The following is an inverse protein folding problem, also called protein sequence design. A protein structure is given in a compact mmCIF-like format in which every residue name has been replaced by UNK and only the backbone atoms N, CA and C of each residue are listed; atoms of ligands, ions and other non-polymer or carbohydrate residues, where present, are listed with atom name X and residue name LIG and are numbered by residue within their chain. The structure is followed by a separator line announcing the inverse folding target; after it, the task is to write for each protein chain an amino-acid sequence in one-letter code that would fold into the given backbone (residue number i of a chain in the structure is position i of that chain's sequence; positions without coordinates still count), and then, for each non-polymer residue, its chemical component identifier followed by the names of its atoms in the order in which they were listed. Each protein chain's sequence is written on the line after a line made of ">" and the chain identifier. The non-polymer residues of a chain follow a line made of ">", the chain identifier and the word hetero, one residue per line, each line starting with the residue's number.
data_IF_176026864715
#
_entry.id   IF_176026864715
#
_cell.length_a   1.000
_cell.length_b   1.000
_cell.length_c   1.000
_cell.angle_alpha   90.00
_cell.angle_beta   90.00
_cell.angle_gamma   90.00
#
_symmetry.space_group_name_H-M   'P 1'
#
loop_
_entity.id
_entity.type
_entity.pdbx_description
1 polymer ?
#
# COMPACT_ATOMS: atom_id res chain seq x y z
N UNK A 1 27.84 -13.27 6.57
CA UNK A 1 26.88 -12.99 7.23
C UNK A 1 26.63 -13.77 8.26
N UNK A 2 27.28 -13.49 9.65
CA UNK A 2 26.34 -14.36 10.93
C UNK A 2 24.79 -14.16 11.27
N UNK A 3 24.32 -15.19 11.77
CA UNK A 3 23.01 -15.31 12.15
C UNK A 3 21.76 -15.23 10.60
N UNK A 4 22.40 -15.68 9.47
CA UNK A 4 21.29 -15.81 8.69
C UNK A 4 20.45 -17.06 8.16
N UNK A 5 20.63 -17.75 9.30
CA UNK A 5 20.14 -18.93 9.39
C UNK A 5 19.11 -19.24 10.50
N UNK A 6 18.55 -17.23 11.19
CA UNK A 6 17.48 -17.67 11.98
C UNK A 6 16.50 -16.61 11.13
N UNK A 7 16.69 -15.88 9.96
CA UNK A 7 15.88 -15.63 8.99
C UNK A 7 15.14 -16.45 8.23
N UNK A 8 14.27 -16.86 8.43
CA UNK A 8 13.15 -17.10 6.73
C UNK A 8 13.27 -16.54 5.58
N UNK A 9 12.87 -15.12 5.90
CA UNK A 9 12.78 -14.17 4.90
C UNK A 9 13.30 -12.70 5.18
N UNK A 10 13.52 -12.39 3.88
CA UNK A 10 14.00 -10.56 3.89
C UNK A 10 12.68 -10.12 2.99
N UNK A 11 12.32 -8.95 3.17
CA UNK A 11 11.01 -8.32 3.16
C UNK A 11 11.67 -6.75 2.45
N UNK A 12 12.00 -5.82 1.63
CA UNK A 12 12.51 -5.02 1.05
C UNK A 12 11.37 -4.28 0.94
N UNK A 13 10.61 -3.23 1.37
CA UNK A 13 9.45 -2.13 1.37
C UNK A 13 9.92 -0.54 0.85
N UNK A 14 10.28 -0.87 -0.20
CA UNK A 14 10.86 0.39 -0.79
C UNK A 14 9.60 1.25 -1.26
N UNK A 15 9.92 2.70 -1.82
CA UNK A 15 9.14 3.34 -2.59
C UNK A 15 9.22 3.53 -4.05
N UNK A 16 9.42 2.12 -4.62
CA UNK A 16 8.89 1.75 -5.80
C UNK A 16 7.44 1.61 -6.53
N UNK A 17 7.07 1.55 -7.13
CA UNK A 17 5.18 1.53 -7.62
C UNK A 17 4.95 0.65 -7.19
N UNK A 18 4.08 0.32 -6.80
CA UNK A 18 2.96 -1.05 -6.94
C UNK A 18 2.88 -1.54 -8.27
N UNK A 19 3.15 -0.77 -9.15
CA UNK A 19 3.08 -1.01 -10.36
C UNK A 19 2.81 -0.70 -11.45
N UNK A 20 3.57 -0.85 -13.06
CA UNK A 20 3.60 0.34 -13.85
C UNK A 20 2.35 0.50 -15.01
N UNK A 21 1.24 0.19 -14.65
CA UNK A 21 -0.26 0.50 -15.39
C UNK A 21 -1.63 0.87 -14.47
N UNK A 22 -2.46 1.55 -14.77
CA UNK A 22 -3.49 1.76 -14.75
C UNK A 22 -4.40 1.10 -13.62
N UNK A 23 -4.23 0.11 -14.04
CA UNK A 23 -4.90 -1.32 -13.51
C UNK A 23 -4.08 -2.00 -12.01
N UNK A 24 -3.08 -1.54 -11.91
CA UNK A 24 -2.24 -1.36 -10.70
C UNK A 24 -2.91 -0.68 -9.77
N UNK A 25 -3.51 -0.95 -8.49
CA UNK A 25 -4.14 -0.05 -7.64
C UNK A 25 -4.03 -0.62 -6.45
N UNK A 26 -4.22 0.01 -5.04
CA UNK A 26 -4.41 -0.44 -3.83
C UNK A 26 -5.09 -1.71 -3.30
N UNK A 27 -6.48 -1.94 -4.13
CA UNK A 27 -7.38 -3.02 -3.92
C UNK A 27 -6.77 -3.96 -4.97
N UNK A 28 -5.92 -3.95 -5.74
CA UNK A 28 -5.79 -4.81 -6.78
C UNK A 28 -4.20 -5.75 -6.17
N UNK A 29 -3.40 -5.10 -5.18
CA UNK A 29 -2.11 -5.14 -4.79
C UNK A 29 -2.30 -6.04 -3.82
N UNK A 30 -3.16 -5.34 -2.82
CA UNK A 30 -3.28 -6.49 -0.87
C UNK A 30 -4.55 -7.39 -1.67
N UNK A 31 -5.25 -7.83 -2.62
CA UNK A 31 -5.74 -8.99 -3.03
C UNK A 31 -7.40 -8.63 -2.32
N UNK A 32 -7.98 -7.13 -1.68
CA UNK A 32 -8.89 -7.04 -1.32
C UNK A 32 -9.71 -7.26 -2.38
N UNK A 33 -9.38 -6.69 -3.66
CA UNK A 33 -10.24 -6.73 -4.68
C UNK A 33 -10.77 -8.06 -4.92
N UNK A 34 -10.00 -9.08 -5.07
CA UNK A 34 -10.85 -10.72 -5.39
C UNK A 34 -11.66 -10.94 -4.41
N UNK A 35 -11.80 -10.54 -2.95
CA UNK A 35 -12.86 -10.47 -2.10
C UNK A 35 -13.97 -10.06 -2.45
N UNK A 36 -13.55 -8.12 -2.77
CA UNK A 36 -14.76 -7.46 -3.46
C UNK A 36 -15.72 -7.98 -4.99
N UNK A 37 -15.08 -8.54 -5.24
CA UNK A 37 -15.20 -9.15 -6.76
C UNK A 37 -16.39 -10.78 -6.12
N UNK A 38 -15.67 -11.52 -5.54
CA UNK A 38 -16.61 -12.65 -4.90
C UNK A 38 -17.71 -12.07 -4.19
N UNK A 39 -18.04 -11.22 -3.49
CA UNK A 39 -19.31 -10.27 -2.99
C UNK A 39 -20.01 -10.29 -4.13
N UNK A 40 -19.32 -9.62 -5.07
CA UNK A 40 -20.41 -8.77 -6.39
C UNK A 40 -21.19 -10.26 -7.05
N UNK A 41 -20.27 -11.04 -7.32
CA UNK A 41 -20.42 -12.16 -7.80
C UNK A 41 -21.72 -13.26 -7.04
N UNK A 42 -21.73 -12.88 -5.54
CA UNK A 42 -22.76 -13.80 -4.56
C UNK A 42 -23.79 -13.00 -5.02
N UNK A 43 -23.83 -11.72 -5.52
CA UNK A 43 -25.52 -10.71 -5.00
C UNK A 43 -26.34 -11.77 -5.77
N UNK A 44 -27.73 -11.09 -5.36
CA UNK A 44 -29.25 -12.34 -6.18
C UNK A 44 -28.71 -11.51 -7.94
N UNK A 45 -28.32 -10.56 -7.98
CA UNK A 45 -28.48 -10.33 -9.37
C UNK A 45 -27.77 -10.30 -10.32
N UNK A 46 -26.45 -10.77 -9.84
CA UNK A 46 -25.27 -11.56 -10.63
C UNK A 46 -25.92 -12.75 -10.85
N UNK A 47 -26.30 -13.76 -9.77
CA UNK A 47 -26.52 -14.44 -9.99
C UNK A 47 -27.66 -15.48 -10.97
N UNK A 48 -28.68 -13.92 -10.67
CA UNK A 48 -29.78 -14.03 -11.64
C UNK A 48 -29.49 -14.23 -13.38
N UNK A 49 -28.50 -13.16 -13.73
CA UNK A 49 -27.87 -12.82 -14.61
C UNK A 49 -26.94 -13.98 -15.01
N UNK A 50 -26.49 -15.13 -14.42
CA UNK A 50 -25.16 -16.20 -14.77
C UNK A 50 -23.60 -15.06 -14.61
N UNK A 51 -23.75 -14.31 -13.89
CA UNK A 51 -22.18 -13.50 -13.71
C UNK A 51 -21.74 -13.96 -12.24
N UNK A 52 -20.09 -14.75 -12.88
CA UNK A 52 -19.26 -14.92 -12.14
C UNK A 52 -18.07 -14.15 -11.89
N UNK A 53 -17.41 -14.39 -11.13
CA UNK A 53 -16.10 -13.26 -10.49
C UNK A 53 -15.40 -12.91 -11.46
N UNK A 54 -15.43 -13.29 -12.73
CA UNK A 54 -14.80 -13.03 -13.41
C UNK A 54 -15.29 -11.82 -14.55
N UNK A 55 -16.62 -11.71 -14.40
CA UNK A 55 -17.44 -10.77 -14.66
C UNK A 55 -17.56 -9.26 -13.68
N UNK A 56 -16.96 -9.03 -13.23
CA UNK A 56 -16.21 -8.34 -12.10
C UNK A 56 -14.80 -8.25 -12.26
N UNK A 57 -14.11 -8.51 -12.85
CA UNK A 57 -12.86 -8.49 -13.52
C UNK A 57 -12.65 -7.05 -14.61
N UNK A 58 -12.15 -6.25 -14.49
CA UNK A 58 -11.68 -5.26 -15.36
C UNK A 58 -10.49 -5.49 -16.10
N UNK A 59 -9.82 -6.80 -15.62
CA UNK A 59 -8.78 -7.17 -16.36
C UNK A 59 -9.17 -8.28 -18.09
N UNK A 60 -10.45 -9.03 -17.33
CA UNK A 60 -10.94 -9.79 -18.22
C UNK A 60 -12.08 -9.59 -19.24
N UNK A 61 -12.10 -10.07 -20.21
CA UNK A 61 -13.30 -9.75 -21.64
C UNK A 61 -14.77 -10.03 -21.01
N UNK A 62 -15.63 -9.51 -21.46
CA UNK A 62 -17.09 -9.37 -20.79
C UNK A 62 -17.46 -9.01 -20.04
N UNK A 63 -17.40 -8.11 -18.72
CA UNK A 63 -17.56 -7.12 -17.82
C UNK A 63 -16.95 -5.80 -18.02
N UNK A 64 -15.52 -5.53 -18.80
CA UNK A 64 -14.96 -4.39 -18.85
C UNK A 64 -15.27 -3.93 -19.77
N UNK A 65 -14.94 -2.50 -19.54
CA UNK A 65 -15.48 -1.16 -21.04
C UNK A 65 -13.94 -1.90 -22.02
N UNK A 66 -14.51 -2.28 -23.26
CA UNK A 66 -13.67 -2.40 -24.34
C UNK A 66 -12.88 -1.35 -24.89
N UNK A 67 -13.51 -0.61 -24.99
CA UNK A 67 -12.91 0.60 -25.51
C UNK A 67 -11.42 1.03 -24.64
N UNK A 68 -11.29 1.20 -23.56
CA UNK A 68 -10.30 1.31 -22.68
C UNK A 68 -9.41 -0.44 -22.18
N UNK A 69 -10.39 -1.12 -22.25
CA UNK A 69 -9.90 -2.37 -22.01
C UNK A 69 -9.70 -2.74 -20.67
N UNK A 70 -10.75 -1.93 -20.08
CA UNK A 70 -10.57 -1.60 -18.47
C UNK A 70 -9.95 -1.20 -17.99
N UNK A 71 -9.41 -0.30 -18.62
CA UNK A 71 -8.39 0.42 -17.89
C UNK A 71 -8.53 2.08 -17.22
N UNK A 72 -9.62 2.41 -17.83
CA UNK A 72 -10.56 3.70 -17.66
C UNK A 72 -9.73 4.83 -17.64
N UNK A 73 -9.07 5.05 -18.37
CA UNK A 73 -7.81 5.98 -19.23
C UNK A 73 -7.80 5.47 -20.76
N UNK A 74 -7.60 6.16 -21.84
CA UNK A 74 -6.71 6.63 -22.60
C UNK A 74 -5.67 7.18 -22.81
N UNK A 75 -4.59 5.92 -23.22
CA UNK A 75 -2.99 6.83 -23.50
C UNK A 75 -3.01 7.33 -24.63
N UNK A 76 -2.43 8.62 -24.86
CA UNK A 76 -2.28 9.33 -26.14
C UNK A 76 -0.63 9.44 -25.93
N UNK A 77 -0.37 8.63 -26.90
CA UNK A 77 0.98 8.67 -27.10
C UNK A 77 1.57 10.17 -27.77
N UNK A 78 2.71 10.59 -27.60
CA UNK A 78 2.87 11.96 -27.72
C UNK A 78 4.00 11.80 -28.05
N UNK A 79 4.75 12.03 -29.20
CA UNK A 79 6.47 11.41 -29.88
C UNK A 79 7.52 12.36 -28.90
N UNK A 80 7.28 13.30 -28.86
CA UNK A 80 8.63 14.27 -28.01
C UNK A 80 8.33 14.80 -26.20
N UNK A 81 6.93 14.38 -26.19
CA UNK A 81 6.64 14.83 -24.48
C UNK A 81 5.95 13.13 -24.07
N UNK A 82 5.87 13.31 -22.35
CA UNK A 82 5.40 11.97 -21.69
C UNK A 82 4.24 11.76 -22.37
N UNK A 83 3.90 10.64 -22.16
CA UNK A 83 2.35 10.17 -22.40
C UNK A 83 1.77 11.22 -21.31
N UNK A 84 0.10 11.31 -22.23
CA UNK A 84 -1.08 11.70 -21.29
C UNK A 84 -2.31 10.82 -21.16
N UNK A 85 -2.64 10.61 -20.22
CA UNK A 85 -3.68 10.15 -19.91
C UNK A 85 -4.66 10.26 -19.74
N UNK A 86 -6.03 10.35 -20.35
CA UNK A 86 -6.96 10.96 -20.23
C UNK A 86 -8.49 9.97 -20.07
N UNK A 87 -9.39 10.36 -19.38
CA UNK A 87 -10.60 9.24 -18.71
C UNK A 87 -11.25 8.83 -20.40
N UNK A 88 -11.55 7.65 -20.48
CA UNK A 88 -12.12 7.00 -21.60
C UNK A 88 -13.46 7.87 -21.77
N UNK A 89 -13.70 7.82 -22.31
CA UNK A 89 -15.05 8.77 -23.09
C UNK A 89 -16.59 7.82 -22.72
N UNK A 90 -16.21 6.58 -23.28
CA UNK A 90 -17.37 5.15 -23.14
C UNK A 90 -17.54 5.11 -21.50
N UNK A 91 -16.94 5.02 -20.82
CA UNK A 91 -16.69 4.22 -19.44
C UNK A 91 -16.92 5.36 -18.45
N UNK A 92 -16.49 6.36 -18.62
CA UNK A 92 -16.45 7.88 -17.85
C UNK A 92 -15.18 7.67 -16.83
N UNK A 93 -14.20 6.37 -16.94
CA UNK A 93 -13.33 6.16 -15.90
C UNK A 93 -13.73 4.89 -15.32
N UNK A 94 -14.96 4.52 -15.60
CA UNK A 94 -15.38 3.46 -14.73
C UNK A 94 -15.13 2.13 -14.78
N UNK A 95 -14.34 1.61 -15.57
CA UNK A 95 -13.45 0.72 -16.31
C UNK A 95 -14.19 -0.54 -17.14
N UNK A 96 -15.96 -0.35 -16.48
CA UNK A 96 -16.65 -1.36 -16.49
C UNK A 96 -17.28 -1.51 -18.07
N UNK A 97 -18.12 -2.13 -18.31
CA UNK A 97 -19.32 -2.08 -19.35
C UNK A 97 -21.02 -1.82 -18.48
N UNK A 98 -21.66 -1.05 -19.15
CA UNK A 98 -23.40 -1.10 -18.79
C UNK A 98 -23.55 -1.99 -17.78
N UNK A 99 -23.76 -3.07 -18.24
CA UNK A 99 -24.75 -4.37 -17.67
C UNK A 99 -23.92 -4.94 -16.35
N UNK A 100 -22.41 -4.57 -16.18
CA UNK A 100 -21.71 -4.81 -14.91
C UNK A 100 -22.08 -3.91 -13.72
N UNK A 101 -22.09 -2.79 -14.73
CA UNK A 101 -22.18 -1.44 -13.14
C UNK A 101 -24.09 -1.92 -12.82
N UNK A 102 -25.08 -2.04 -13.72
CA UNK A 102 -26.15 -2.78 -13.09
C UNK A 102 -26.08 -3.36 -11.54
N UNK A 103 -25.45 -4.29 -11.43
CA UNK A 103 -25.34 -5.39 -10.60
C UNK A 103 -24.93 -4.22 -9.30
N UNK A 104 -25.67 -3.92 -8.34
CA UNK A 104 -25.24 -3.11 -6.94
C UNK A 104 -25.66 -4.23 -5.75
N UNK A 105 -24.55 -3.88 -4.77
CA UNK A 105 -24.90 -4.33 -3.28
C UNK A 105 -24.67 -2.75 -2.49
N UNK A 106 -25.23 -2.74 -1.81
CA UNK A 106 -25.98 -2.24 -0.55
C UNK A 106 -25.95 -0.82 -1.65
N UNK A 107 -26.50 -0.57 -2.58
CA UNK A 107 -26.85 0.34 -3.68
C UNK A 107 -25.80 0.99 -4.47
N UNK A 108 -24.28 0.64 -4.00
CA UNK A 108 -23.36 0.71 -4.92
C UNK A 108 -22.74 -0.26 -6.14
N UNK A 109 -22.27 0.01 -6.89
CA UNK A 109 -22.25 -0.90 -8.12
C UNK A 109 -20.24 -0.58 -7.82
N UNK A 110 -19.56 -2.05 -8.57
CA UNK A 110 -18.27 -2.17 -8.07
C UNK A 110 -17.57 -0.88 -8.50
N UNK A 111 -17.35 0.12 -9.71
CA UNK A 111 -16.88 1.02 -10.08
C UNK A 111 -16.86 2.29 -9.12
N UNK A 112 -18.34 2.56 -7.99
CA UNK A 112 -18.55 2.94 -7.39
C UNK A 112 -17.39 2.69 -6.02
N UNK A 113 -17.28 1.47 -5.70
CA UNK A 113 -16.74 1.01 -4.19
C UNK A 113 -14.76 1.23 -5.03
N UNK A 114 -14.82 0.94 -6.10
CA UNK A 114 -13.58 1.22 -6.37
C UNK A 114 -12.93 2.83 -6.09
N UNK A 115 -14.11 3.65 -6.55
CA UNK A 115 -14.15 5.25 -6.15
C UNK A 115 -14.36 5.69 -4.14
N UNK A 116 -14.64 4.75 -3.68
CA UNK A 116 -14.51 4.85 -2.32
C UNK A 116 -12.90 4.94 -1.74
N UNK A 117 -12.83 5.95 -0.75
CA UNK A 117 -11.50 5.77 -0.01
C UNK A 117 -11.20 4.25 0.85
N UNK A 118 -10.40 4.07 1.28
CA UNK A 118 -10.36 3.31 2.37
C UNK A 118 -11.21 3.54 3.76
N UNK A 119 -11.92 4.76 4.13
CA UNK A 119 -12.23 5.23 5.28
C UNK A 119 -13.94 4.52 5.35
N UNK A 120 -14.35 5.38 3.43
CA UNK A 120 -15.49 4.93 3.53
C UNK A 120 -15.72 3.31 3.52
N UNK A 121 -15.15 2.59 2.34
CA UNK A 121 -15.22 1.41 2.23
C UNK A 121 -14.69 0.61 3.55
N UNK A 122 -14.29 0.74 4.58
CA UNK A 122 -14.00 0.15 5.84
C UNK A 122 -15.73 0.28 6.65
N UNK A 123 -16.07 1.94 6.54
CA UNK A 123 -17.52 1.86 7.28
C UNK A 123 -18.48 0.86 6.35
N UNK A 124 -18.33 0.80 4.99
CA UNK A 124 -19.56 0.21 3.78
C UNK A 124 -19.13 -1.39 4.17
N UNK A 125 -18.03 -1.91 4.26
CA UNK A 125 -17.77 -3.45 4.43
C UNK A 125 -17.68 -3.59 6.07
N UNK A 126 -18.34 -3.12 7.17
CA UNK A 126 -18.44 -3.38 8.65
C UNK A 126 -18.34 -4.36 9.17
N UNK A 127 -19.86 -4.89 8.18
CA UNK A 127 -19.97 -6.11 8.51
C UNK A 127 -19.69 -7.77 8.00
N UNK A 128 -18.47 -6.97 7.12
CA UNK A 128 -17.82 -8.46 6.38
C UNK A 128 -16.33 -8.59 7.10
N UNK A 129 -15.64 -9.38 8.03
CA UNK A 129 -14.88 -9.47 8.56
C UNK A 129 -13.87 -9.47 7.60
N UNK A 130 -13.97 -10.26 6.74
CA UNK A 130 -12.32 -10.37 5.92
C UNK A 130 -12.15 -9.09 4.81
N UNK A 131 -12.81 -8.17 4.66
CA UNK A 131 -13.00 -7.07 3.84
C UNK A 131 -12.60 -5.91 5.02
N UNK A 132 -13.12 -6.07 5.93
CA UNK A 132 -12.87 -5.02 7.04
C UNK A 132 -11.11 -5.48 7.65
N UNK A 133 -10.44 -6.34 8.10
CA UNK A 133 -9.52 -6.79 8.38
C UNK A 133 -8.69 -6.34 7.27
N UNK A 134 -8.83 -6.41 5.88
CA UNK A 134 -7.47 -6.11 4.97
C UNK A 134 -7.83 -4.45 5.24
N UNK A 135 -8.84 -3.52 5.19
CA UNK A 135 -9.25 -2.56 4.81
C UNK A 135 -8.20 -1.46 6.09
N UNK A 136 -8.83 -2.30 7.48
CA UNK A 136 -7.74 -1.85 9.01
C UNK A 136 -6.50 -1.90 8.49
N UNK A 137 -5.79 -2.63 7.91
CA UNK A 137 -4.41 -2.62 7.85
C UNK A 137 -3.78 -1.63 6.75
N UNK A 138 -4.72 -0.95 5.69
CA UNK A 138 -4.55 0.00 4.95
C UNK A 138 -4.57 1.35 5.59
N UNK A 139 -5.43 1.33 6.67
CA UNK A 139 -6.02 2.45 7.31
C UNK A 139 -5.00 2.60 8.70
N UNK A 140 -4.83 1.84 8.88
CA UNK A 140 -3.57 1.49 10.14
C UNK A 140 -1.71 2.26 9.79
N UNK A 141 -1.57 2.63 8.34
CA UNK A 141 -0.69 2.79 8.01
C UNK A 141 -0.60 4.19 7.40
N UNK A 142 -2.09 5.23 7.77
CA UNK A 142 -2.34 5.82 7.19
C UNK A 142 -2.65 6.70 5.90
N UNK A 143 -3.35 5.30 5.19
CA UNK A 143 -3.98 5.37 3.66
C UNK A 143 -5.25 5.35 4.03
N UNK A 144 -6.34 5.80 5.15
CA UNK A 144 -7.39 6.42 4.94
C UNK A 144 -8.12 7.16 3.90
N UNK A 145 -7.47 8.06 3.47
CA UNK A 145 -7.90 8.92 2.28
C UNK A 145 -7.47 8.29 0.68
N UNK A 146 -6.56 7.43 0.82
CA UNK A 146 -6.49 7.04 -0.73
C UNK A 146 -7.88 6.13 -0.88
N UNK A 147 -7.95 6.21 -2.38
CA UNK A 147 -9.15 5.23 -3.15
C UNK A 147 -8.66 4.22 -3.67
N UNK A 148 -9.73 3.00 -3.30
CA UNK A 148 -9.34 2.03 -3.56
C UNK A 148 -8.77 1.20 -5.00
N UNK A 149 -9.58 2.16 -6.16
CA UNK A 149 -9.30 1.73 -7.28
C UNK A 149 -8.16 3.21 -8.14
N UNK A 150 -7.78 3.68 -6.83
CA UNK A 150 -6.38 5.04 -7.48
C UNK A 150 -5.00 3.91 -8.43
N UNK A 151 -5.41 4.25 -9.60
CA UNK A 151 -3.90 4.35 -10.32
C UNK A 151 -2.69 4.44 -9.75
N UNK A 152 -2.02 3.02 -9.49
CA UNK A 152 -0.70 3.02 -9.11
C UNK A 152 0.32 4.23 -9.24
N UNK A 153 0.18 4.83 -10.63
CA UNK A 153 0.94 5.80 -11.53
C UNK A 153 1.05 7.22 -10.96
N UNK A 154 -0.48 7.49 -9.88
CA UNK A 154 -1.04 7.99 -9.41
C UNK A 154 -1.05 8.43 -7.94
N UNK A 155 -0.43 7.55 -7.29
CA UNK A 155 0.28 7.57 -6.09
C UNK A 155 1.61 7.72 -5.61
N UNK A 156 2.00 8.50 -4.68
CA UNK A 156 3.33 8.44 -4.16
C UNK A 156 3.99 7.75 -3.83
N UNK A 157 5.49 7.93 -4.06
CA UNK A 157 6.39 6.93 -3.61
C UNK A 157 6.21 6.46 -1.84
N UNK A 158 5.81 7.24 -0.99
CA UNK A 158 5.34 7.10 0.03
C UNK A 158 4.26 6.15 0.20
N UNK A 159 2.90 6.65 0.01
CA UNK A 159 1.86 5.89 -0.42
C UNK A 159 2.31 4.37 -1.34
N UNK A 160 2.40 4.38 -2.33
CA UNK A 160 3.21 3.11 -2.89
C UNK A 160 3.72 1.90 -1.68
N UNK A 161 4.55 2.36 -0.92
CA UNK A 161 5.11 2.03 0.01
C UNK A 161 4.85 1.42 1.23
N UNK A 162 3.40 2.14 1.58
CA UNK A 162 2.46 1.50 2.66
C UNK A 162 1.69 0.91 2.29
N UNK A 163 1.28 1.00 0.82
CA UNK A 163 0.47 -0.26 0.60
C UNK A 163 1.15 -1.92 0.47
N UNK A 164 2.45 -1.36 0.21
CA UNK A 164 3.54 -2.84 0.48
C UNK A 164 3.39 -3.41 1.58
N UNK A 165 3.90 -2.29 2.75
CA UNK A 165 3.62 -2.50 4.23
C UNK A 165 2.18 -3.32 4.72
N UNK A 166 1.32 -2.36 4.62
CA UNK A 166 0.03 -3.33 4.59
C UNK A 166 -0.59 -4.71 4.12
N UNK A 167 0.23 -4.76 2.83
CA UNK A 167 -0.13 -6.20 2.42
C UNK A 167 0.75 -7.46 3.05
N UNK A 168 2.03 -6.97 3.36
CA UNK A 168 2.89 -7.84 4.34
C UNK A 168 2.11 -8.00 5.51
N UNK A 169 1.40 -6.78 6.06
CA UNK A 169 0.95 -7.20 7.63
C UNK A 169 -0.05 -8.00 7.54
N UNK A 170 -1.24 -7.99 6.13
CA UNK A 170 -2.28 -8.74 6.04
C UNK A 170 -1.90 -10.30 6.20
N UNK A 171 -0.49 -10.61 5.86
CA UNK A 171 0.05 -11.89 5.79
C UNK A 171 0.12 -12.70 7.27
N UNK A 172 0.59 -14.07 7.39
CA UNK A 172 0.72 -14.08 8.78
C UNK A 172 1.65 -14.41 8.76
N UNK A 173 2.29 -13.77 9.77
CA UNK A 173 4.16 -13.36 10.37
C UNK A 173 4.59 -15.09 10.89
N UNK A 174 5.44 -15.06 10.07
CA UNK A 174 6.61 -16.17 10.96
C UNK A 174 7.26 -16.05 11.30
N UNK A 175 7.77 -14.77 12.28
CA UNK A 175 8.54 -14.65 13.11
C UNK A 175 9.61 -14.24 13.13
N UNK A 176 10.54 -14.77 11.93
CA UNK A 176 11.42 -14.85 11.23
C UNK A 176 11.55 -14.04 9.98
N UNK A 177 11.10 -12.95 9.99
CA UNK A 177 11.42 -12.09 8.26
C UNK A 177 12.30 -10.85 9.28
N UNK A 178 13.00 -10.44 8.09
CA UNK A 178 13.71 -9.41 8.11
C UNK A 178 12.45 -8.29 7.02
N UNK A 179 12.73 -6.88 7.64
CA UNK A 179 11.58 -5.77 7.17
C UNK A 179 12.90 -4.56 7.04
N UNK A 180 12.94 -4.29 6.03
CA UNK A 180 14.00 -3.15 5.15
C UNK A 180 12.84 -2.33 4.97
N UNK A 181 13.22 -0.96 5.60
CA UNK A 181 12.15 0.02 5.30
C UNK A 181 13.07 1.50 5.03
N UNK A 182 12.71 2.25 3.57
CA UNK A 182 13.35 3.05 3.51
C UNK A 182 12.63 4.46 3.75
N UNK A 183 12.42 5.42 4.37
CA UNK A 183 12.04 6.19 4.78
C UNK A 183 10.49 6.38 5.38
N UNK A 184 9.95 5.58 5.38
CA UNK A 184 8.93 5.51 5.58
C UNK A 184 7.66 6.56 5.81
N UNK A 185 8.20 7.41 6.60
CA UNK A 185 7.60 8.80 7.44
C UNK A 185 7.30 9.25 5.94
N UNK A 186 8.07 9.94 5.32
CA UNK A 186 8.00 10.63 3.98
C UNK A 186 6.48 11.36 3.30
N UNK A 187 6.16 12.37 3.80
CA UNK A 187 4.92 12.93 3.71
C UNK A 187 3.68 12.41 4.63
N UNK A 188 3.96 11.69 5.45
CA UNK A 188 3.31 12.18 6.61
C UNK A 188 3.22 13.04 7.61
N UNK A 189 1.70 13.14 8.08
CA UNK A 189 1.55 14.46 9.35
C UNK A 189 1.72 13.65 10.72
N UNK A 190 2.08 14.26 12.16
CA UNK A 190 2.49 13.19 12.72
C UNK A 190 2.21 12.35 13.80
N UNK A 191 0.27 12.51 13.28
CA UNK A 191 -0.57 11.16 14.27
C UNK A 191 -0.51 10.09 12.40
N UNK A 192 -0.21 10.11 11.94
CA UNK A 192 0.18 9.25 10.96
C UNK A 192 1.66 8.27 11.13
N UNK A 193 2.69 9.05 11.75
CA UNK A 193 3.65 8.76 11.82
C UNK A 193 4.00 7.90 13.28
N UNK A 194 2.95 8.49 14.16
CA UNK A 194 2.35 7.58 15.51
C UNK A 194 1.35 6.03 15.08
N UNK A 195 0.69 5.88 13.94
CA UNK A 195 0.25 4.93 13.79
C UNK A 195 0.86 3.72 12.85
N UNK A 196 2.02 4.58 12.60
CA UNK A 196 3.14 3.93 11.40
C UNK A 196 3.56 3.08 12.73
N UNK A 197 4.35 3.69 13.45
CA UNK A 197 5.06 3.11 15.01
C UNK A 197 4.83 2.40 15.41
N UNK A 198 2.82 2.42 15.61
CA UNK A 198 2.47 1.69 16.43
C UNK A 198 2.24 -0.55 15.17
N UNK A 199 2.29 0.49 13.77
CA UNK A 199 2.02 -1.12 13.30
C UNK A 199 3.81 -1.67 13.26
N UNK A 200 4.78 -0.80 12.75
CA UNK A 200 6.18 -1.57 13.22
C UNK A 200 6.64 -2.53 14.30
N UNK A 201 6.15 -1.69 15.54
CA UNK A 201 6.18 -2.38 16.78
C UNK A 201 5.31 -3.44 16.75
N UNK A 202 4.02 -3.74 16.27
CA UNK A 202 3.57 -4.98 16.55
C UNK A 202 4.26 -6.39 15.57
N UNK A 203 4.79 -5.38 14.39
CA UNK A 203 6.28 -6.47 13.55
C UNK A 203 6.72 -7.00 14.39
N UNK A 204 7.52 -6.18 15.31
CA UNK A 204 8.88 -6.35 16.08
C UNK A 204 8.12 -7.67 17.29
N UNK A 205 7.27 -7.33 17.96
CA UNK A 205 6.48 -7.89 18.86
C UNK A 205 6.00 -9.05 18.51
N UNK A 206 5.55 -9.48 17.06
CA UNK A 206 5.73 -11.25 16.56
C UNK A 206 6.68 -11.57 16.40
N UNK A 207 7.89 -11.29 16.76
CA UNK A 207 9.53 -11.87 16.33
C UNK A 207 10.25 -11.31 15.14
N UNK A 208 9.71 -10.58 14.43
CA UNK A 208 10.40 -10.51 13.22
C UNK A 208 11.25 -9.07 13.59
N UNK A 209 12.34 -9.11 12.78
CA UNK A 209 13.59 -7.92 12.57
C UNK A 209 12.84 -6.60 11.77
N UNK A 210 12.95 -5.67 12.52
CA UNK A 210 12.46 -4.07 11.54
C UNK A 210 13.56 -3.53 11.45
N UNK A 211 14.17 -3.14 10.57
CA UNK A 211 15.08 -2.29 9.94
C UNK A 211 14.72 -0.66 9.25
N UNK A 212 15.17 0.33 9.82
CA UNK A 212 14.44 1.56 8.99
C UNK A 212 15.47 2.42 8.63
N UNK A 213 15.46 3.07 7.44
CA UNK A 213 16.50 4.23 7.69
C UNK A 213 15.78 5.13 7.39
N UNK A 214 15.93 6.52 8.17
CA UNK A 214 15.01 7.45 8.79
C UNK A 214 15.70 8.83 9.46
N UNK A 215 15.04 10.02 9.01
CA UNK A 215 15.81 11.18 9.72
C UNK A 215 14.71 11.16 10.21
N UNK A 216 13.60 10.95 11.06
CA UNK A 216 12.21 11.77 11.53
C UNK A 216 12.70 11.28 12.93
N UNK A 217 12.80 11.98 13.46
CA UNK A 217 12.92 12.07 15.17
C UNK A 217 12.38 11.21 16.02
N UNK A 218 11.06 11.19 15.55
CA UNK A 218 10.30 10.38 16.38
C UNK A 218 10.15 9.05 16.19
N UNK A 219 10.53 8.80 15.05
CA UNK A 219 11.00 7.40 14.92
C UNK A 219 12.20 6.71 15.43
N UNK A 220 13.41 7.66 15.58
CA UNK A 220 14.52 7.39 15.77
C UNK A 220 14.46 7.24 17.41
N UNK A 221 13.94 8.26 17.88
CA UNK A 221 13.75 7.74 19.57
C UNK A 221 13.03 6.79 20.24
N UNK A 222 11.97 6.19 19.03
CA UNK A 222 11.29 5.11 19.41
C UNK A 222 12.02 3.87 18.97
N UNK A 223 13.59 3.51 18.71
CA UNK A 223 14.21 2.48 18.35
C UNK A 223 14.87 1.74 19.54
N UNK A 224 14.95 0.55 19.35
CA UNK A 224 15.66 0.01 20.17
C UNK A 224 16.76 -0.45 20.12
N UNK A 225 17.14 -0.09 19.25
CA UNK A 225 18.79 0.03 18.50
C UNK A 225 19.24 0.80 17.40
N UNK A 226 20.41 1.95 17.41
CA UNK A 226 20.52 3.08 16.16
C UNK A 226 21.74 2.50 16.06
N UNK A 227 22.05 2.71 14.31
CA UNK A 227 23.34 2.77 13.78
C UNK A 227 23.52 4.24 13.39
N UNK A 228 24.19 4.53 13.61
CA UNK A 228 24.44 6.07 13.31
C UNK A 228 25.87 6.17 12.14
N UNK A 229 25.31 6.64 11.17
CA UNK A 229 26.40 7.08 10.04
C UNK A 229 26.46 8.08 9.72
N UNK A 230 28.20 8.87 9.43
CA UNK A 230 28.46 10.17 9.04
C UNK A 230 30.17 10.65 8.98
N UNK A 231 30.26 11.70 9.26
CA UNK A 231 29.78 12.76 9.26
C UNK A 231 29.39 13.15 8.22
N UNK A 232 30.03 12.99 7.05
CA UNK A 232 29.35 13.39 6.10
C UNK A 232 28.58 12.54 4.89
N UNK A 233 28.40 13.05 3.87
CA UNK A 233 27.44 12.11 2.66
C UNK A 233 28.77 11.56 1.84
N UNK A 234 28.34 10.92 0.43
CA UNK A 234 29.33 10.67 -0.65
C UNK A 234 30.46 9.90 -0.27
N UNK A 235 32.06 10.51 -0.56
CA UNK A 235 32.83 10.05 -0.62
C UNK A 235 33.67 10.02 0.66
N UNK A 236 33.03 11.24 1.75
CA UNK A 236 33.93 11.57 2.61
C UNK A 236 32.88 10.87 4.23
N UNK A 237 31.46 9.86 3.81
CA UNK A 237 30.60 9.86 4.79
C UNK A 237 31.02 8.31 4.76
N UNK A 238 29.72 8.02 4.95
CA UNK A 238 29.40 6.37 5.10
C UNK A 238 30.17 5.45 6.34
N UNK A 239 30.69 6.41 6.73
CA UNK A 239 31.24 5.39 8.40
C UNK A 239 30.41 5.33 9.64
N UNK A 240 30.71 4.26 10.35
CA UNK A 240 29.82 4.49 11.63
C UNK A 240 30.22 5.43 12.98
N UNK A 241 29.20 6.51 13.18
CA UNK A 241 30.17 6.98 14.48
C UNK A 241 29.56 6.70 15.50
N UNK A 242 28.67 6.34 15.80
CA UNK A 242 27.99 5.81 17.35
C UNK A 242 27.06 4.71 17.12
N UNK A 243 26.69 3.52 17.91
CA UNK A 243 25.89 2.50 17.49
C UNK A 243 25.55 1.86 19.27
N UNK A 244 24.06 2.10 19.61
CA UNK A 244 23.64 1.81 20.69
C UNK A 244 22.29 2.05 20.84
N UNK A 245 21.79 2.48 21.80
CA UNK A 245 20.28 2.63 22.54
C UNK A 245 20.35 3.91 21.89
N UNK A 246 18.94 4.68 21.69
CA UNK A 246 18.42 6.27 21.47
C UNK A 246 19.47 6.63 23.12
N UNK A 247 19.73 6.76 23.99
CA UNK A 247 20.02 7.12 25.09
C UNK A 247 21.68 7.17 24.99
N UNK A 248 22.23 6.27 24.75
CA UNK A 248 23.71 5.96 24.23
C UNK A 248 24.71 6.83 23.29
N UNK A 249 23.13 6.99 21.89
CA UNK A 249 23.77 7.93 20.85
C UNK A 249 23.41 9.28 21.49
N UNK A 250 22.33 9.86 21.66
CA UNK A 250 22.67 11.36 22.58
C UNK A 250 23.38 11.86 23.82
N UNK A 251 24.31 10.43 24.34
CA UNK A 251 25.50 10.92 25.07
C UNK A 251 26.91 10.84 24.03
N UNK A 252 26.70 10.34 22.96
CA UNK A 252 27.96 10.59 21.98
C UNK A 252 27.75 12.42 21.12
N UNK A 253 29.39 12.79 21.72
CA UNK A 253 29.35 14.29 21.27
C UNK A 253 29.53 14.30 19.93
N UNK A 254 30.19 13.75 19.25
CA UNK A 254 30.62 13.33 17.49
C UNK A 254 29.05 12.81 16.96
N UNK A 255 27.62 12.19 17.53
CA UNK A 255 26.57 11.96 16.83
C UNK A 255 25.66 13.44 16.44
N UNK A 256 25.54 13.49 15.69
CA UNK A 256 24.56 14.72 14.94
C UNK A 256 23.40 14.48 15.23
N UNK A 257 22.84 13.27 14.94
CA UNK A 257 21.40 12.21 15.66
C UNK A 257 21.45 12.48 17.05
N UNK A 258 22.53 12.59 17.67
CA UNK A 258 22.09 11.98 19.32
C UNK A 258 21.87 13.97 19.93
N UNK A 259 22.54 14.96 18.75
CA UNK A 259 22.25 16.30 19.96
C UNK A 259 21.06 16.68 19.67
#
# INVERSE_FOLDING_TARGET
>A
IEGIEQLDKVVNIDQSPIGRTPRSNPATYTGLFNDIRDLFASTQEAKSRGYGQGRFSFNVRGGRCEACSGDGLLKIEMHFLPDIFVPCEVCKGRRYNRETLEVRYKGKNIADVLDMTVDEALEFFSALPKLKKRLQTLQDVGLGYVKLGQPSTELSGGEAQRVKLATELSKQATGKTIYILDEPTTGLHSDDVRKLLEVLQRLVDAGNTVVVIEHNLDVIKCADYLIDLGPEGGDGGGTIVVTGTPEEVAACPASFTGQ
#
